data_IF_434204452111
#
_entry.id   IF_434204452111
#
_cell.length_a   1.000
_cell.length_b   1.000
_cell.length_c   1.000
_cell.angle_alpha   90.00
_cell.angle_beta   90.00
_cell.angle_gamma   90.00
#
_symmetry.space_group_name_H-M   'P 1'
#
loop_
_entity.id
_entity.type
_entity.pdbx_description
1 polymer ?
#
# COMPACT_ATOMS: atom_id res chain seq x y z
N UNK A 1 -18.84 3.65 28.23
CA UNK A 1 -19.33 4.17 27.74
C UNK A 1 -18.41 3.57 26.67
N UNK A 2 -18.81 2.39 26.03
CA UNK A 2 -17.64 1.68 25.06
C UNK A 2 -18.25 2.58 23.59
N UNK A 3 -17.46 3.35 23.05
CA UNK A 3 -17.81 4.17 21.83
C UNK A 3 -17.87 2.96 20.56
N UNK A 4 -19.04 3.20 20.04
CA UNK A 4 -19.34 1.83 18.92
C UNK A 4 -17.89 1.96 18.10
N UNK A 5 -17.69 0.64 17.74
CA UNK A 5 -16.62 -0.09 17.21
C UNK A 5 -16.79 0.55 15.60
N UNK A 6 -16.55 1.82 15.19
CA UNK A 6 -16.41 2.26 13.65
C UNK A 6 -15.65 1.43 13.08
N UNK A 7 -15.95 0.97 12.48
CA UNK A 7 -15.36 -0.61 11.45
C UNK A 7 -14.96 0.61 9.88
N UNK A 8 -13.29 0.81 10.14
CA UNK A 8 -13.14 1.68 9.01
C UNK A 8 -13.09 0.97 7.57
N UNK A 9 -13.35 1.92 6.73
CA UNK A 9 -13.66 1.63 5.56
C UNK A 9 -12.56 1.61 4.75
N UNK A 10 -12.14 0.53 3.40
CA UNK A 10 -10.95 -0.22 3.02
C UNK A 10 -10.44 1.29 2.47
N UNK A 11 -10.28 2.32 2.30
CA UNK A 11 -9.81 3.63 2.29
C UNK A 11 -9.13 3.66 3.18
N UNK A 12 -9.87 4.04 4.41
CA UNK A 12 -9.37 4.35 5.62
C UNK A 12 -8.22 3.55 6.23
N UNK A 13 -8.25 2.40 6.19
CA UNK A 13 -7.44 1.61 6.49
C UNK A 13 -5.78 1.86 5.34
N UNK A 14 -5.91 1.89 4.36
CA UNK A 14 -5.32 1.78 3.21
C UNK A 14 -4.34 3.24 3.64
N UNK A 15 -5.17 4.45 4.15
CA UNK A 15 -4.87 5.75 4.23
C UNK A 15 -3.78 5.61 5.39
N UNK A 16 -4.38 4.56 6.66
CA UNK A 16 -3.75 4.67 7.76
C UNK A 16 -2.03 3.41 7.42
N UNK A 17 -2.38 2.56 6.14
CA UNK A 17 -1.19 1.93 6.44
C UNK A 17 -0.02 2.66 5.40
N UNK A 18 -0.43 3.30 4.83
CA UNK A 18 0.23 4.17 3.76
C UNK A 18 0.88 5.46 4.70
N UNK A 19 -0.01 6.39 5.91
CA UNK A 19 0.76 6.62 6.26
C UNK A 19 2.06 6.40 7.50
N UNK A 20 1.98 5.02 8.24
CA UNK A 20 2.60 4.64 8.87
C UNK A 20 4.07 3.97 8.23
N UNK A 21 3.34 3.06 7.24
CA UNK A 21 4.39 1.86 7.06
C UNK A 21 5.03 2.41 5.89
N UNK A 22 4.66 2.93 5.05
CA UNK A 22 5.37 4.57 4.09
C UNK A 22 6.22 5.47 4.28
N UNK A 23 5.28 6.46 5.05
CA UNK A 23 5.72 8.10 5.69
C UNK A 23 6.23 8.37 7.11
N UNK A 24 6.32 6.81 7.64
CA UNK A 24 6.83 6.26 8.88
C UNK A 24 6.21 7.47 9.90
N UNK A 25 4.97 8.22 9.92
CA UNK A 25 4.27 8.19 10.94
C UNK A 25 4.43 7.48 12.18
N UNK A 26 3.88 8.05 13.44
CA UNK A 26 3.89 7.20 14.74
C UNK A 26 2.79 6.62 15.08
N UNK A 27 2.79 5.27 14.80
CA UNK A 27 1.55 4.17 14.61
C UNK A 27 0.70 4.57 16.33
N UNK A 28 -0.47 4.25 16.31
CA UNK A 28 -1.34 4.21 17.56
C UNK A 28 -1.54 3.18 17.71
N UNK A 29 -2.07 2.65 19.59
CA UNK A 29 -2.42 1.64 19.62
C UNK A 29 -3.36 0.81 19.24
N UNK A 30 -4.36 1.45 18.44
CA UNK A 30 -5.52 0.56 16.79
C UNK A 30 -4.42 0.53 16.20
N UNK A 31 -4.20 0.94 16.03
CA UNK A 31 -2.89 1.00 14.67
C UNK A 31 -2.05 0.70 14.04
N UNK A 32 -1.32 -0.66 15.40
CA UNK A 32 -0.33 -1.23 15.41
C UNK A 32 0.50 -1.24 13.41
N UNK A 33 1.73 -1.59 13.69
CA UNK A 33 2.36 -1.95 12.55
C UNK A 33 1.64 -2.88 11.58
N UNK A 34 1.88 -4.15 12.82
CA UNK A 34 1.26 -5.63 12.39
C UNK A 34 -0.02 -5.73 12.10
N UNK A 35 -1.18 -4.63 12.74
CA UNK A 35 -2.42 -4.72 12.50
C UNK A 35 -2.68 -4.08 10.94
N UNK A 36 -1.38 -3.32 10.48
CA UNK A 36 -1.75 -2.75 9.01
C UNK A 36 -1.19 -3.41 8.56
N UNK A 37 0.14 -3.95 8.66
CA UNK A 37 0.35 -4.88 7.28
C UNK A 37 -0.50 -6.62 7.52
N UNK A 38 -1.43 -6.83 8.36
CA UNK A 38 -2.39 -7.60 8.03
C UNK A 38 -3.58 -7.23 7.50
N UNK A 39 -3.92 -5.70 7.66
CA UNK A 39 -4.78 -5.43 6.63
C UNK A 39 -4.52 -5.38 5.11
N UNK A 40 -3.15 -5.12 5.07
CA UNK A 40 -3.03 -5.57 3.81
C UNK A 40 -3.02 -7.32 3.18
N UNK A 41 -3.59 -8.18 3.38
CA UNK A 41 -4.21 -9.00 3.03
C UNK A 41 -4.84 -9.10 2.64
N UNK A 42 -6.59 -8.12 3.13
CA UNK A 42 -7.16 -7.44 2.18
C UNK A 42 -6.94 -6.94 0.91
N UNK A 43 -7.22 -7.86 -0.19
CA UNK A 43 -6.99 -7.79 -1.21
C UNK A 43 -7.41 -5.97 -2.05
N UNK A 44 -8.84 -5.19 -1.32
CA UNK A 44 -9.03 -3.74 -1.79
C UNK A 44 -7.95 -2.63 -0.67
N UNK A 45 -7.82 -2.95 0.21
CA UNK A 45 -6.97 -2.60 0.91
C UNK A 45 -5.49 -2.39 0.30
N UNK A 46 -5.02 -3.21 0.36
CA UNK A 46 -3.99 -3.45 -0.58
C UNK A 46 -3.99 -2.87 -2.14
N UNK A 47 -5.19 -2.79 -2.69
CA UNK A 47 -5.29 -2.33 -3.88
C UNK A 47 -4.90 -0.41 -3.51
N UNK A 48 -6.14 -0.44 -2.57
CA UNK A 48 -5.80 1.32 -2.27
C UNK A 48 -4.32 1.79 -2.17
N UNK A 49 -3.84 0.75 -1.14
CA UNK A 49 -2.62 1.24 -0.48
C UNK A 49 -1.83 1.53 -1.41
N UNK A 50 -1.40 0.29 -2.66
CA UNK A 50 -0.77 0.27 -3.34
C UNK A 50 -0.62 1.65 -4.48
N UNK A 51 -2.23 2.07 -4.72
CA UNK A 51 -2.56 3.29 -5.77
C UNK A 51 -2.11 4.53 -5.14
N UNK A 52 -1.62 4.63 -3.51
CA UNK A 52 -1.23 5.88 -2.93
C UNK A 52 0.08 5.58 -3.09
N UNK A 53 1.02 4.48 -2.80
CA UNK A 53 1.95 4.19 -3.18
C UNK A 53 2.46 5.01 -4.53
N UNK A 54 1.76 4.74 -5.84
CA UNK A 54 2.12 4.92 -6.81
C UNK A 54 1.39 6.74 -7.03
N UNK A 55 0.79 6.96 -6.45
CA UNK A 55 0.57 8.56 -6.41
C UNK A 55 0.84 9.46 -5.84
N UNK A 56 1.82 9.00 -4.79
CA UNK A 56 2.89 10.00 -3.31
C UNK A 56 4.25 9.12 -4.12
N UNK A 57 4.91 9.00 -5.59
CA UNK A 57 5.80 8.11 -5.66
C UNK A 57 6.66 9.60 -6.69
N UNK A 58 7.55 10.29 -5.90
CA UNK A 58 8.08 11.19 -7.19
C UNK A 58 9.15 10.88 -7.51
N UNK A 59 9.14 9.81 -7.57
CA UNK A 59 11.04 9.01 -7.60
C UNK A 59 10.87 8.41 -9.02
N UNK A 60 11.90 8.49 -9.89
CA UNK A 60 12.16 8.38 -10.69
C UNK A 60 12.11 6.51 -11.17
N UNK A 61 12.02 6.05 -10.44
CA UNK A 61 12.35 4.37 -10.22
C UNK A 61 11.24 4.14 -9.10
N UNK A 62 10.38 4.56 -9.19
CA UNK A 62 9.26 3.83 -8.48
C UNK A 62 9.38 3.24 -6.76
N UNK A 63 10.63 4.15 -6.15
CA UNK A 63 10.61 4.08 -4.78
C UNK A 63 9.70 3.00 -3.57
N UNK A 64 8.51 4.45 -3.81
CA UNK A 64 7.47 4.10 -2.76
C UNK A 64 6.81 3.23 -3.36
N UNK A 65 6.47 2.74 -4.23
CA UNK A 65 5.53 1.59 -4.93
C UNK A 65 5.94 0.48 -4.61
N UNK A 66 7.33 0.47 -5.21
CA UNK A 66 8.23 -1.10 -4.50
C UNK A 66 8.20 -1.37 -3.06
N UNK A 67 8.61 0.01 -2.51
CA UNK A 67 8.31 -0.72 -1.07
C UNK A 67 6.86 -0.73 -0.55
N UNK A 68 6.20 0.09 -1.13
CA UNK A 68 4.45 -1.05 -0.30
C UNK A 68 4.12 -1.98 -1.20
N UNK A 69 4.44 -2.60 -2.62
CA UNK A 69 4.67 -4.03 -2.95
C UNK A 69 5.64 -4.96 -2.12
N UNK A 70 6.51 -4.35 -1.48
CA UNK A 70 7.10 -5.43 -0.88
C UNK A 70 6.15 -5.48 0.60
N UNK A 71 5.55 -4.53 1.35
CA UNK A 71 4.57 -4.93 2.39
C UNK A 71 3.38 -5.62 2.01
N UNK A 72 2.80 -5.85 0.78
CA UNK A 72 1.68 -6.17 0.37
C UNK A 72 2.15 -7.99 -0.35
N UNK A 73 3.45 -8.03 -0.54
CA UNK A 73 3.92 -9.31 -0.61
C UNK A 73 4.45 -9.92 0.53
N UNK A 74 4.63 -9.41 1.43
CA UNK A 74 4.56 -9.67 3.11
C UNK A 74 3.39 -10.04 4.07
N UNK A 75 2.48 -9.26 3.36
CA UNK A 75 1.44 -9.64 4.29
C UNK A 75 0.51 -10.85 3.77
N UNK A 76 0.77 -10.84 1.77
CA UNK A 76 -0.14 -12.44 1.57
C UNK A 76 0.72 -13.49 1.45
N UNK A 77 2.11 -13.35 1.81
CA UNK A 77 2.96 -14.61 2.41
C UNK A 77 4.18 -14.66 0.86
N UNK A 78 5.29 -14.01 1.45
CA UNK A 78 6.18 -13.92 -0.04
C UNK A 78 6.45 -15.37 -0.81
N UNK A 79 6.19 -16.49 0.28
CA UNK A 79 6.10 -17.89 -0.55
C UNK A 79 5.20 -18.13 -1.53
N UNK A 80 4.17 -18.02 -1.06
CA UNK A 80 3.27 -18.04 -1.80
C UNK A 80 3.11 -17.39 -2.92
N UNK A 81 3.31 -16.10 -3.04
CA UNK A 81 3.64 -14.92 -4.26
C UNK A 81 5.13 -16.09 -5.20
N UNK A 82 5.99 -16.44 -4.17
CA UNK A 82 6.87 -16.51 -5.16
C UNK A 82 6.70 -17.64 -6.02
N UNK A 83 6.10 -19.22 -5.23
CA UNK A 83 4.95 -20.27 -6.11
C UNK A 83 4.76 -20.21 -6.83
N UNK A 84 3.49 -18.92 -7.05
CA UNK A 84 2.47 -18.30 -8.04
C UNK A 84 3.11 -17.81 -8.93
N UNK A 85 4.43 -16.67 -8.69
CA UNK A 85 4.93 -16.08 -9.55
C UNK A 85 6.22 -16.73 -10.28
N UNK A 86 6.57 -17.47 -10.09
CA UNK A 86 8.20 -18.57 -10.35
C UNK A 86 9.51 -17.53 -9.96
N UNK A 87 8.88 -16.56 -8.87
CA UNK A 87 10.58 -15.38 -9.00
C UNK A 87 10.57 -15.68 -7.58
N UNK A 88 11.82 -16.06 -7.20
CA UNK A 88 12.12 -16.44 -5.66
C UNK A 88 12.00 -15.56 -4.75
N UNK A 89 11.77 -15.72 -4.01
CA UNK A 89 11.95 -14.87 -2.50
C UNK A 89 13.03 -13.86 -2.38
N UNK A 90 14.14 -14.13 -2.50
CA UNK A 90 15.65 -13.54 -3.17
C UNK A 90 15.14 -12.35 -4.00
N UNK A 91 14.89 -12.93 -4.91
CA UNK A 91 14.71 -12.09 -6.32
C UNK A 91 13.64 -11.16 -6.18
N UNK A 92 12.82 -11.32 -5.43
CA UNK A 92 11.06 -10.51 -5.16
C UNK A 92 11.82 -9.37 -3.78
N UNK A 93 12.93 -9.83 -2.98
CA UNK A 93 13.06 -8.69 -1.92
C UNK A 93 14.22 -7.94 -1.93
N UNK A 94 15.03 -8.90 -3.49
CA UNK A 94 16.42 -7.79 -4.23
C UNK A 94 15.52 -6.60 -5.37
N UNK A 95 14.54 -7.19 -5.89
CA UNK A 95 13.99 -5.94 -6.83
C UNK A 95 13.46 -5.36 -6.47
N UNK A 96 12.69 -5.79 -4.87
CA UNK A 96 11.76 -4.61 -3.93
C UNK A 96 11.86 -3.84 -3.46
N UNK A 97 13.66 -4.04 -2.47
CA UNK A 97 14.03 -3.40 -1.96
C UNK A 97 14.42 -2.10 -1.94
N UNK A 98 14.82 -1.11 -1.34
CA UNK A 98 15.26 -0.06 -1.42
C UNK A 98 16.11 0.68 -2.84
N UNK A 99 17.27 -0.20 -2.23
CA UNK A 99 18.36 -0.04 -3.47
C UNK A 99 17.82 -0.90 -4.91
N UNK A 100 16.85 -1.48 -4.87
CA UNK A 100 16.10 -2.37 -6.03
C UNK A 100 15.86 -1.30 -7.15
N UNK A 101 15.61 -2.16 -8.56
CA UNK A 101 15.48 -1.42 -9.67
C UNK A 101 14.62 -2.70 -11.25
N UNK A 102 13.73 -3.25 -10.60
CA UNK A 102 12.79 -4.04 -11.57
C UNK A 102 12.65 -3.28 -12.85
N UNK A 103 12.70 -4.39 -13.84
CA UNK A 103 12.51 -4.36 -15.15
C UNK A 103 11.34 -4.25 -14.82
N UNK A 104 10.55 -3.38 -15.68
CA UNK A 104 8.85 -3.28 -15.98
C UNK A 104 8.69 -4.53 -16.38
N UNK A 105 8.70 -5.16 -17.29
CA UNK A 105 8.18 -6.63 -17.59
C UNK A 105 8.16 -7.29 -16.15
N UNK A 106 9.39 -7.50 -15.29
CA UNK A 106 9.10 -8.15 -13.90
C UNK A 106 7.93 -7.83 -12.72
N UNK A 107 7.95 -6.27 -12.90
CA UNK A 107 7.21 -6.05 -12.33
C UNK A 107 5.26 -6.04 -12.65
N UNK A 108 5.04 -5.98 -14.01
CA UNK A 108 4.02 -6.14 -14.54
C UNK A 108 3.64 -7.56 -14.59
N UNK A 109 4.22 -8.50 -14.72
CA UNK A 109 4.51 -10.06 -14.35
C UNK A 109 3.45 -10.03 -12.84
N UNK A 110 4.31 -9.36 -11.86
CA UNK A 110 4.35 -9.32 -10.78
C UNK A 110 2.73 -8.94 -10.04
N UNK A 111 2.84 -7.92 -10.91
CA UNK A 111 1.52 -7.07 -10.64
C UNK A 111 0.04 -7.93 -11.11
N UNK A 112 0.23 -9.06 -12.38
CA UNK A 112 -0.20 -9.67 -12.94
C UNK A 112 -0.76 -11.17 -11.83
N UNK A 113 0.14 -11.34 -11.58
CA UNK A 113 -0.01 -12.62 -10.42
C UNK A 113 -0.49 -12.10 -9.39
N UNK A 114 -0.73 -11.05 -8.60
CA UNK A 114 -1.65 -10.22 -7.97
C UNK A 114 -3.17 -10.31 -8.56
N UNK A 115 -3.40 -10.01 -9.38
CA UNK A 115 -4.25 -9.77 -10.51
C UNK A 115 -4.93 -7.78 -9.90
N UNK A 116 -3.78 -7.42 -10.15
CA UNK A 116 -3.46 -5.81 -10.05
C UNK A 116 -3.39 -5.34 -11.65
N UNK A 117 -3.32 -4.63 -12.49
CA UNK A 117 -3.36 -3.96 -13.24
C UNK A 117 -2.74 -2.47 -13.25
N UNK A 118 -1.88 -1.99 -14.07
CA UNK A 118 -1.66 -0.06 -14.23
C UNK A 118 -2.54 0.12 -14.90
N UNK A 119 -2.36 1.65 -15.07
CA UNK A 119 -3.22 2.51 -15.79
C UNK A 119 -2.62 4.09 -15.76
N UNK A 120 -2.63 4.72 -16.62
CA UNK A 120 -2.42 5.57 -16.81
C UNK A 120 -3.10 6.93 -16.85
N UNK A 121 -2.78 8.04 -16.13
CA UNK A 121 -3.52 9.11 -15.67
C UNK A 121 -2.71 10.49 -15.94
N UNK A 122 -3.66 11.10 -15.78
CA UNK A 122 -3.40 12.79 -16.53
C UNK A 122 -2.87 13.68 -15.03
N UNK A 123 -1.65 14.83 -15.76
CA UNK A 123 -0.88 15.40 -14.71
C UNK A 123 -1.74 16.44 -13.57
N UNK A 124 -3.22 16.50 -13.95
CA UNK A 124 -4.11 17.28 -13.30
C UNK A 124 -4.63 16.49 -12.58
N UNK A 125 -4.90 14.88 -12.38
CA UNK A 125 -5.12 13.76 -11.76
C UNK A 125 -3.93 14.03 -10.39
N UNK A 126 -2.61 13.94 -11.28
CA UNK A 126 -1.41 14.12 -9.75
C UNK A 126 -1.74 15.17 -9.07
N UNK A 127 -1.62 16.28 -9.84
CA UNK A 127 -1.45 17.91 -9.08
C UNK A 127 -2.78 17.94 -8.05
N UNK A 128 -4.39 17.15 -8.16
CA UNK A 128 -5.25 17.08 -7.65
C UNK A 128 -5.36 15.72 -6.24
N UNK A 129 -3.97 15.30 -6.02
CA UNK A 129 -4.10 14.54 -5.22
C UNK A 129 -4.01 15.13 -3.88
N UNK A 130 -5.16 14.72 -2.92
CA UNK A 130 -5.88 15.03 -1.58
C UNK A 130 -4.56 14.84 -0.45
N UNK A 131 -4.05 15.56 0.30
CA UNK A 131 -3.03 15.09 1.20
C UNK A 131 -3.60 14.12 2.00
N UNK A 132 -3.27 13.32 1.84
CA UNK A 132 -3.67 11.57 2.88
C UNK A 132 -4.20 12.58 4.30
N UNK A 133 -5.14 12.40 4.64
CA UNK A 133 -5.48 13.06 6.18
C UNK A 133 -5.31 11.26 7.08
N UNK A 134 -4.83 11.24 8.41
CA UNK A 134 -4.98 10.27 8.68
C UNK A 134 -6.72 9.85 9.48
N UNK A 135 -7.35 8.79 8.92
CA UNK A 135 -8.56 8.40 9.78
C UNK A 135 -9.32 8.75 11.22
N UNK A 136 -8.14 8.98 11.95
CA UNK A 136 -7.70 9.55 13.54
C UNK A 136 -7.80 11.09 13.57
N UNK A 137 -7.42 11.74 12.50
CA UNK A 137 -7.32 13.36 12.32
C UNK A 137 -8.12 13.69 11.58
N UNK A 138 -9.49 13.02 10.56
CA UNK A 138 -10.60 13.37 10.26
C UNK A 138 -11.65 13.89 11.08
N UNK A 139 -11.73 15.11 11.38
CA UNK A 139 -13.14 15.75 11.64
C UNK A 139 -14.14 15.16 12.00
N UNK A 140 -15.02 14.06 13.15
CA UNK A 140 -16.23 13.64 13.23
C UNK A 140 -16.94 14.77 11.89
N UNK A 141 -17.47 13.35 11.00
CA UNK A 141 -18.45 13.77 10.37
C UNK A 141 -19.73 14.75 11.70
N UNK A 142 -19.77 16.42 10.98
CA UNK A 142 -20.87 16.19 12.08
C UNK A 142 -22.44 15.77 11.34
N UNK A 143 -23.13 14.91 12.22
CA UNK A 143 -24.16 14.36 12.02
C UNK A 143 -25.74 15.38 11.83
N UNK A 144 -25.61 16.26 10.73
CA UNK A 144 -26.84 17.35 10.47
C UNK A 144 -28.18 16.31 10.45
#
# INVERSE_FOLDING_TARGET
MARGRWKLSVEQRAEEAFSVLIQKNRPTRTFSKETLQENLRNTDVALYFLKLCLEWDDSKNLKVFRSGLLFVIKAKGATAVSNSTGVSRITLYRMLSPKGNPRLSSLLALLRELNFHLWVVDDDFIQRREKVIRPKDQKPISRS
#
